data_IF_443689440637
#
_entry.id   IF_443689440637
#
_cell.length_a   1.000
_cell.length_b   1.000
_cell.length_c   1.000
_cell.angle_alpha   90.00
_cell.angle_beta   90.00
_cell.angle_gamma   90.00
#
_symmetry.space_group_name_H-M   'P 1'
#
loop_
_entity.id
_entity.type
_entity.pdbx_description
1 polymer ?
#
# COMPACT_ATOMS: atom_id res chain seq x y z
N UNK A 1 8.39 -28.81 2.94
CA UNK A 1 9.73 -28.57 3.66
C UNK A 1 9.54 -27.48 4.73
N UNK A 2 9.97 -27.58 6.27
CA UNK A 2 9.48 -26.95 6.92
C UNK A 2 10.51 -25.66 6.34
N UNK A 3 11.25 -25.53 5.69
CA UNK A 3 12.32 -24.22 5.52
C UNK A 3 10.92 -23.01 4.56
N UNK A 4 10.12 -23.80 3.99
CA UNK A 4 8.93 -22.54 3.02
C UNK A 4 8.35 -21.95 3.88
N UNK A 5 7.89 -22.62 5.19
CA UNK A 5 6.48 -22.38 6.01
C UNK A 5 7.60 -21.06 7.05
N UNK A 6 8.95 -21.79 6.95
CA UNK A 6 9.57 -20.22 8.10
C UNK A 6 9.45 -19.22 7.37
N UNK A 7 9.68 -19.28 5.86
CA UNK A 7 10.26 -17.58 4.76
C UNK A 7 8.56 -16.87 4.67
N UNK A 8 7.82 -17.70 4.56
CA UNK A 8 6.46 -17.40 4.21
C UNK A 8 6.07 -16.44 5.85
N UNK A 9 5.91 -17.34 6.86
CA UNK A 9 5.70 -16.83 7.99
C UNK A 9 6.47 -14.95 8.13
N UNK A 10 8.05 -15.15 7.80
CA UNK A 10 8.60 -14.44 8.75
C UNK A 10 8.58 -13.45 7.67
N UNK A 11 7.96 -13.85 6.35
CA UNK A 11 7.76 -11.81 5.23
C UNK A 11 6.48 -11.83 5.65
N UNK A 12 5.21 -12.64 5.71
CA UNK A 12 4.28 -11.91 6.64
C UNK A 12 4.36 -10.74 7.93
N UNK A 13 5.55 -11.07 8.89
CA UNK A 13 5.48 -10.32 9.89
C UNK A 13 6.67 -8.95 9.49
N UNK A 14 7.59 -9.42 8.61
CA UNK A 14 7.84 -8.24 7.77
C UNK A 14 7.00 -7.20 7.53
N UNK A 15 6.19 -7.31 6.65
CA UNK A 15 5.00 -6.69 5.85
C UNK A 15 4.14 -6.63 6.86
N UNK A 16 3.77 -6.76 7.98
CA UNK A 16 3.14 -6.55 8.88
C UNK A 16 3.62 -5.52 9.51
N UNK A 17 4.68 -5.55 10.59
CA UNK A 17 5.52 -4.90 10.67
C UNK A 17 5.67 -3.64 10.20
N UNK A 18 5.61 -3.39 9.00
CA UNK A 18 6.12 -2.18 7.87
C UNK A 18 4.80 -1.57 7.89
N UNK A 19 3.55 -2.44 7.32
CA UNK A 19 2.73 -1.81 7.25
C UNK A 19 2.15 -1.02 8.86
N UNK A 20 2.30 -1.45 9.67
CA UNK A 20 2.07 -0.72 11.23
C UNK A 20 3.03 0.44 11.20
N UNK A 21 4.53 0.81 10.99
CA UNK A 21 4.73 1.73 10.91
C UNK A 21 4.52 2.70 10.05
N UNK A 22 3.97 2.32 9.01
CA UNK A 22 3.28 3.43 7.62
C UNK A 22 2.13 4.10 8.20
N UNK A 23 1.08 3.21 8.75
CA UNK A 23 0.06 3.48 9.37
C UNK A 23 0.41 4.60 10.56
N UNK A 24 0.92 4.76 10.53
CA UNK A 24 1.59 5.95 12.25
C UNK A 24 2.12 6.78 11.36
N UNK A 25 2.94 6.78 10.78
CA UNK A 25 4.25 7.85 9.80
C UNK A 25 3.39 8.73 8.90
N UNK A 26 2.54 8.13 8.08
CA UNK A 26 2.04 8.36 6.90
C UNK A 26 1.06 9.89 7.14
N UNK A 27 -0.23 9.36 8.23
CA UNK A 27 -1.24 10.46 8.60
C UNK A 27 -0.61 11.61 8.72
N UNK A 28 0.70 11.65 9.80
CA UNK A 28 1.40 13.34 9.77
C UNK A 28 2.07 13.63 8.77
N UNK A 29 2.55 13.18 7.59
CA UNK A 29 2.94 13.24 6.45
C UNK A 29 1.86 13.63 5.51
N UNK A 30 0.43 13.52 5.82
CA UNK A 30 -0.47 14.32 4.87
C UNK A 30 -1.51 13.27 4.55
N UNK A 31 -1.13 11.77 4.77
CA UNK A 31 -2.04 11.01 4.38
C UNK A 31 -3.41 11.02 4.92
N UNK A 32 -4.55 11.09 3.81
CA UNK A 32 -5.88 10.72 4.56
C UNK A 32 -6.45 9.63 4.61
N UNK A 33 -6.63 8.61 3.68
CA UNK A 33 -6.66 6.91 3.68
C UNK A 33 -5.79 6.24 3.42
N UNK A 34 -5.87 5.32 3.63
CA UNK A 34 -4.85 3.94 2.69
C UNK A 34 -5.96 2.86 3.26
N UNK A 35 -5.47 1.58 2.08
CA UNK A 35 -6.03 0.67 1.22
C UNK A 35 -4.70 -0.09 1.34
N UNK A 36 -5.19 -1.67 1.87
CA UNK A 36 -4.32 -2.69 1.62
C UNK A 36 -5.12 -3.23 0.27
N UNK A 37 -4.16 -3.68 -0.99
CA UNK A 37 -4.55 -4.40 -1.88
C UNK A 37 -3.65 -5.73 -2.44
N UNK A 38 -3.85 -5.84 -3.34
CA UNK A 38 -3.01 -7.43 -3.93
C UNK A 38 -2.98 -8.55 -3.14
N UNK A 39 -1.46 -8.99 -3.17
CA UNK A 39 -1.34 -10.47 -2.88
C UNK A 39 -1.61 -10.90 -1.03
N UNK A 40 -1.04 -9.45 -0.62
CA UNK A 40 -0.76 -9.63 0.69
C UNK A 40 -2.28 -9.82 1.31
N UNK A 41 -3.04 -8.85 0.97
CA UNK A 41 -4.40 -8.62 1.36
C UNK A 41 -5.38 -10.29 1.21
N UNK A 42 -5.06 -11.18 0.17
CA UNK A 42 -5.45 -11.86 -0.42
C UNK A 42 -4.51 -13.44 1.03
N UNK A 43 -3.50 -13.27 1.32
CA UNK A 43 -2.97 -13.98 1.86
C UNK A 43 -2.09 -15.08 0.97
N UNK A 44 -1.75 -14.17 -0.16
CA UNK A 44 -0.66 -15.29 -0.81
C UNK A 44 0.65 -14.31 -0.30
N UNK A 45 0.78 -14.95 0.28
CA UNK A 45 2.84 -13.98 1.29
C UNK A 45 3.46 -15.33 0.67
N UNK A 46 4.72 -15.09 -0.22
CA UNK A 46 5.59 -15.45 -0.79
C UNK A 46 6.92 -14.97 -0.12
N UNK A 47 8.36 -15.06 -0.63
CA UNK A 47 9.60 -14.97 -0.17
C UNK A 47 10.00 -13.06 -0.74
N UNK A 48 9.17 -12.89 -2.05
CA UNK A 48 9.18 -11.21 -2.47
C UNK A 48 8.05 -10.97 -2.73
N UNK A 49 6.86 -10.91 -1.96
CA UNK A 49 6.01 -10.38 -1.60
C UNK A 49 5.72 -8.72 -1.24
N UNK A 50 5.71 -8.40 -2.17
CA UNK A 50 5.59 -6.74 -1.80
C UNK A 50 3.95 -6.11 -0.48
N UNK A 51 3.89 -5.21 0.24
CA UNK A 51 2.77 -4.46 -0.03
C UNK A 51 2.51 -3.60 -1.17
N UNK A 52 1.24 -3.58 -1.72
CA UNK A 52 0.36 -2.66 -2.32
C UNK A 52 -0.46 -2.09 -1.58
N UNK A 53 -0.14 -0.70 -1.91
CA UNK A 53 -1.27 0.37 -1.26
C UNK A 53 -1.80 1.37 -1.81
N UNK A 54 -3.18 1.55 -1.57
CA UNK A 54 -3.73 2.56 -2.05
C UNK A 54 -3.55 3.73 -1.19
N UNK A 55 -3.32 5.34 -1.27
CA UNK A 55 -2.86 5.94 -0.53
C UNK A 55 -3.86 7.37 -1.09
N UNK A 56 -4.49 7.86 -0.30
CA UNK A 56 -5.53 9.16 -0.82
C UNK A 56 -4.61 10.13 0.23
N UNK A 57 -4.26 11.24 -0.57
CA UNK A 57 -3.41 12.48 -0.05
C UNK A 57 -3.77 13.51 -1.53
N UNK A 58 -3.83 15.04 -0.58
CA UNK A 58 -4.19 16.15 -1.37
C UNK A 58 -2.55 16.28 -2.00
N UNK A 59 -2.47 16.35 -3.11
CA UNK A 59 -1.26 16.56 -3.72
C UNK A 59 -1.15 17.25 -5.36
N UNK A 60 -0.35 18.28 -5.60
CA UNK A 60 -0.10 19.00 -6.96
C UNK A 60 0.76 18.27 -7.94
N UNK A 61 1.81 16.98 -7.27
CA UNK A 61 2.37 16.64 -7.79
C UNK A 61 1.77 15.68 -8.96
N UNK A 62 2.13 15.71 -10.19
CA UNK A 62 1.62 14.47 -11.19
C UNK A 62 2.01 12.92 -10.68
N UNK A 63 0.91 12.10 -11.26
CA UNK A 63 0.86 11.05 -10.76
C UNK A 63 2.42 9.80 -10.91
N UNK A 64 2.87 10.38 -11.82
CA UNK A 64 4.54 9.79 -12.04
C UNK A 64 5.74 9.99 -10.75
N UNK A 65 5.12 10.69 -10.12
CA UNK A 65 6.40 11.33 -9.55
C UNK A 65 5.41 11.25 -7.66
N UNK A 66 4.76 11.39 -7.37
CA UNK A 66 3.71 11.16 -6.01
C UNK A 66 4.09 9.81 -5.24
N UNK A 67 4.50 8.78 -6.05
CA UNK A 67 5.45 7.40 -4.83
C UNK A 67 6.64 7.88 -4.49
N UNK A 68 7.48 8.76 -5.30
CA UNK A 68 8.73 9.46 -4.45
C UNK A 68 8.90 10.07 -3.31
N UNK A 69 8.10 10.88 -2.75
CA UNK A 69 7.78 11.23 -1.57
C UNK A 69 8.11 10.28 -0.67
N UNK A 70 6.66 9.40 -0.80
CA UNK A 70 6.78 8.32 0.17
C UNK A 70 8.11 7.37 0.47
N UNK A 71 8.68 7.13 -1.19
CA UNK A 71 10.14 6.17 -0.58
C UNK A 71 10.78 7.04 0.05
N UNK A 72 11.41 8.44 -0.56
CA UNK A 72 12.58 9.35 -0.37
C UNK A 72 12.07 8.83 1.29
N UNK A 73 10.68 9.65 2.23
CA UNK A 73 10.88 10.01 3.63
C UNK A 73 10.95 8.84 4.06
N UNK A 74 10.01 7.94 3.56
CA UNK A 74 9.87 6.48 4.65
C UNK A 74 11.16 5.30 4.56
N UNK A 75 11.79 5.41 3.67
CA UNK A 75 13.08 4.37 3.42
C UNK A 75 12.22 2.99 3.61
N UNK A 76 11.51 2.47 2.91
CA UNK A 76 10.63 1.18 3.61
C UNK A 76 11.91 0.06 2.98
N UNK A 77 11.36 -1.02 4.42
CA UNK A 77 12.75 -1.72 4.24
C UNK A 77 12.40 -2.97 3.16
N UNK A 78 11.28 -3.20 2.75
CA UNK A 78 10.64 -4.20 1.79
C UNK A 78 10.30 -3.31 0.58
N UNK A 79 9.85 -4.35 -0.29
CA UNK A 79 9.85 -3.60 -1.65
C UNK A 79 8.00 -3.28 -1.28
N UNK A 80 7.62 -1.83 -1.62
CA UNK A 80 6.37 -0.90 -1.56
C UNK A 80 5.79 -0.49 -2.45
N UNK A 81 4.52 -0.92 -3.23
CA UNK A 81 4.13 -0.17 -4.41
C UNK A 81 3.40 0.49 -4.03
N UNK A 82 3.49 2.11 -3.73
CA UNK A 82 2.45 3.30 -3.45
C UNK A 82 1.77 3.69 -5.09
N UNK A 83 0.12 3.57 -4.45
CA UNK A 83 -0.66 3.94 -5.50
C UNK A 83 -1.38 5.28 -5.35
N UNK A 84 -1.17 6.28 -5.34
CA UNK A 84 -1.48 7.94 -4.80
C UNK A 84 -2.26 8.39 -5.84
N UNK A 85 -3.50 8.76 -5.35
CA UNK A 85 -4.84 9.44 -6.28
C UNK A 85 -5.05 10.32 -4.76
N UNK A 86 -5.59 11.86 -5.51
CA UNK A 86 -5.87 12.85 -4.54
C UNK A 86 -7.64 12.17 -4.58
N UNK A 87 -8.22 13.20 -3.20
CA UNK A 87 -9.52 12.82 -2.74
C UNK A 87 -10.40 12.74 -4.16
N UNK A 88 -10.53 13.59 -5.06
CA UNK A 88 -10.93 13.73 -6.53
C UNK A 88 -11.05 12.53 -7.43
N UNK A 89 -9.77 12.51 -7.56
CA UNK A 89 -9.20 11.11 -8.22
C UNK A 89 -10.09 9.83 -7.41
N UNK A 90 -9.81 9.58 -6.54
CA UNK A 90 -10.35 8.49 -5.65
C UNK A 90 -11.88 8.35 -5.76
N UNK A 91 -12.88 9.78 -5.51
CA UNK A 91 -13.68 9.40 -5.65
C UNK A 91 -14.87 9.20 -6.87
N UNK A 92 -14.13 10.43 -8.40
CA UNK A 92 -14.73 10.25 -9.63
C UNK A 92 -13.66 9.37 -10.08
N UNK A 93 -12.95 8.92 -10.22
CA UNK A 93 -12.11 7.82 -11.03
C UNK A 93 -13.27 7.33 -11.85
N UNK A 94 -13.10 7.34 -13.31
CA UNK A 94 -13.98 6.69 -14.49
C UNK A 94 -13.77 5.03 -13.95
N UNK A 95 -14.93 4.65 -14.37
CA UNK A 95 -14.33 2.79 -13.68
C UNK A 95 -13.97 1.99 -14.52
N UNK A 96 -12.67 2.46 -15.04
CA UNK A 96 -11.67 2.09 -16.15
C UNK A 96 -10.50 1.57 -14.89
N UNK A 97 -10.59 1.98 -14.17
CA UNK A 97 -8.92 1.90 -13.30
C UNK A 97 -9.23 0.98 -12.44
N UNK A 98 -8.41 -0.25 -12.61
CA UNK A 98 -8.03 -1.44 -12.28
C UNK A 98 -7.49 -1.57 -10.75
N UNK A 99 -6.44 -0.03 -10.70
CA UNK A 99 -6.28 -0.25 -8.74
C UNK A 99 -7.45 -0.26 -7.88
N UNK A 100 -8.39 0.82 -8.38
CA UNK A 100 -9.05 1.48 -7.69
C UNK A 100 -10.43 0.39 -7.75
N UNK A 101 -10.46 -0.13 -8.83
CA UNK A 101 -11.55 -1.14 -8.92
C UNK A 101 -11.39 -2.45 -7.92
N UNK A 102 -10.15 -2.83 -7.88
CA UNK A 102 -9.24 -3.89 -6.83
C UNK A 102 -9.77 -3.65 -5.52
N UNK A 103 -9.30 -2.13 -5.02
CA UNK A 103 -9.42 -1.72 -3.71
C UNK A 103 -10.67 -2.10 -3.29
N UNK A 104 -11.89 -1.26 -4.43
CA UNK A 104 -12.67 -1.20 -4.19
C UNK A 104 -13.47 -2.93 -3.41
N UNK A 105 -13.25 -3.36 -4.42
CA UNK A 105 -13.93 -5.29 -4.30
C UNK A 105 -13.05 -5.82 -3.45
N UNK A 106 -12.01 -5.85 -3.39
CA UNK A 106 -10.90 -6.55 -2.81
C UNK A 106 -9.77 -6.21 -1.59
N UNK A 107 -10.06 -4.34 -1.43
CA UNK A 107 -9.40 -4.52 -0.48
C UNK A 107 -9.59 -4.13 1.01
N UNK A 108 -8.66 -4.04 1.46
CA UNK A 108 -9.02 -3.78 2.91
C UNK A 108 -8.37 -2.04 3.16
N UNK A 109 -9.75 -1.66 4.58
CA UNK A 109 -9.07 -0.06 4.50
C UNK A 109 -8.22 -0.24 5.79
N UNK A 110 -7.01 0.58 6.22
CA UNK A 110 -6.24 0.08 6.96
C UNK A 110 -6.20 1.39 7.77
N UNK A 111 -6.54 2.73 7.07
CA UNK A 111 -6.28 4.24 7.74
C UNK A 111 -7.61 4.86 6.76
N UNK A 112 -8.18 5.90 7.99
CA UNK A 112 -8.96 6.86 7.77
C UNK A 112 -10.37 6.07 7.44
#
# INVERSE_FOLDING_TARGET
MPMMYGFGRQRRQMLDAELKRLIDEMPQLGMTSMFLVGPFVRGEVGPSTALDLVVVQETDEPVHRRADFWTTHLRPRIGINFYIYTSDEFENSPGGDPILHDAANNGERVYG
#
